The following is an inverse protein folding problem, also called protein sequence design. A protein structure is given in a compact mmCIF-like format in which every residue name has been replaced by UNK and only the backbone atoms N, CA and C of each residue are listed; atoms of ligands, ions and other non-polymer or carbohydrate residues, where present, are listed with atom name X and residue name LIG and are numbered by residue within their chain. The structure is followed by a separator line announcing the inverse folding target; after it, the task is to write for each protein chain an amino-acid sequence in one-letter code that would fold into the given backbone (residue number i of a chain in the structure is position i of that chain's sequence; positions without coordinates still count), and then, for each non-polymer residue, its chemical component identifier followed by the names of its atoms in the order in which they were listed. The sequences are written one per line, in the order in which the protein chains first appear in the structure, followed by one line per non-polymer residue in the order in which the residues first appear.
data_IF_680256101762
#
_entry.id   IF_680256101762
#
_cell.length_a   1.000
_cell.length_b   1.000
_cell.length_c   1.000
_cell.angle_alpha   90.00
_cell.angle_beta   90.00
_cell.angle_gamma   90.00
#
_symmetry.space_group_name_H-M   'P 1'
#
loop_
_entity.id
_entity.type
_entity.pdbx_description
1 polymer ?
#
# COMPACT_ATOMS: atom_id res chain seq x y z
N UNK A 1 -1.99 -3.67 18.13
CA UNK A 1 -1.69 -2.36 17.58
C UNK A 1 -2.64 -1.31 17.56
N UNK A 2 -1.81 -0.63 18.02
CA UNK A 2 -3.20 1.23 17.66
C UNK A 2 -3.24 1.18 16.16
N UNK A 3 -4.57 1.60 16.16
CA UNK A 3 -5.50 1.58 14.79
C UNK A 3 -4.35 3.07 13.83
N UNK A 4 -4.06 3.02 12.49
CA UNK A 4 -3.31 4.29 12.04
C UNK A 4 -4.62 4.68 11.03
N UNK A 5 -5.12 6.12 11.43
CA UNK A 5 -5.87 6.54 10.32
C UNK A 5 -5.76 7.83 9.99
N UNK A 6 -5.53 7.39 8.58
CA UNK A 6 -5.89 9.30 7.74
C UNK A 6 -6.57 9.61 6.60
N UNK A 7 -7.67 10.35 6.74
CA UNK A 7 -8.41 10.46 6.03
C UNK A 7 -7.81 10.83 4.49
N UNK A 8 -8.51 10.77 3.47
CA UNK A 8 -7.64 10.55 2.22
C UNK A 8 -8.16 12.57 2.18
N UNK A 9 -7.73 13.09 1.03
CA UNK A 9 -7.47 14.29 0.27
C UNK A 9 -7.32 14.41 -0.65
N UNK A 10 -7.91 15.53 -1.53
CA UNK A 10 -7.55 15.46 -3.04
C UNK A 10 -5.81 15.38 -3.55
N UNK A 11 -5.05 14.99 -2.71
CA UNK A 11 -3.35 14.77 -3.00
C UNK A 11 -2.94 13.42 -2.39
N UNK A 12 -3.61 13.74 -1.37
CA UNK A 12 -3.12 11.91 -0.41
C UNK A 12 -4.02 10.94 -0.35
N UNK A 13 -3.56 10.01 -0.58
CA UNK A 13 -4.70 8.43 -0.26
C UNK A 13 -4.99 8.45 1.76
N UNK A 14 -6.32 7.69 1.47
CA UNK A 14 -6.71 7.41 2.87
C UNK A 14 -5.46 6.05 3.61
N UNK A 15 -5.22 6.06 4.63
CA UNK A 15 -4.84 5.11 4.96
C UNK A 15 -5.39 4.57 6.11
N UNK A 16 -5.52 2.92 6.14
CA UNK A 16 -6.53 2.43 7.81
C UNK A 16 -5.44 1.04 7.77
N UNK A 17 -4.63 1.74 9.02
CA UNK A 17 -4.10 0.42 9.40
C UNK A 17 -4.09 -0.32 10.90
N UNK A 18 -4.55 -1.70 10.67
CA UNK A 18 -4.52 -2.48 12.01
C UNK A 18 -4.68 -3.42 11.41
N UNK A 19 -4.47 -4.61 13.14
CA UNK A 19 -3.97 -5.70 13.14
C UNK A 19 -4.38 -6.66 11.89
N UNK A 20 -3.83 -6.91 10.89
CA UNK A 20 -3.63 -7.98 10.15
C UNK A 20 -4.66 -7.33 8.88
N UNK A 21 -4.80 -6.29 8.71
CA UNK A 21 -5.43 -5.06 7.60
C UNK A 21 -5.16 -3.98 7.21
N UNK A 22 -4.48 -3.49 6.06
CA UNK A 22 -3.90 -2.49 6.06
C UNK A 22 -4.19 -2.16 4.35
N UNK A 23 -4.81 -0.80 4.53
CA UNK A 23 -5.40 -0.19 3.68
C UNK A 23 -5.16 1.27 3.02
N UNK A 24 -4.36 0.96 1.44
CA UNK A 24 -4.41 2.70 1.08
C UNK A 24 -4.85 2.98 -0.20
N UNK A 25 -5.68 3.59 -0.30
CA UNK A 25 -6.47 3.93 -0.94
C UNK A 25 -6.83 5.63 -1.18
N UNK A 26 -6.77 5.86 -2.94
CA UNK A 26 -7.18 6.87 -3.39
C UNK A 26 -6.10 7.55 -4.22
N UNK A 27 -6.11 8.95 -4.49
CA UNK A 27 -5.01 9.82 -4.84
C UNK A 27 -3.66 9.87 -3.97
N UNK A 28 -2.49 9.72 -5.26
CA UNK A 28 -1.12 9.24 -4.77
C UNK A 28 -0.40 10.67 -4.76
N UNK A 29 -0.50 11.81 -4.87
CA UNK A 29 0.20 13.03 -4.48
C UNK A 29 0.82 14.08 -3.72
N UNK A 30 1.11 13.31 -3.02
CA UNK A 30 1.05 14.34 -1.37
C UNK A 30 2.11 15.39 -1.50
N UNK A 31 2.06 16.63 -0.71
CA UNK A 31 2.82 17.57 -1.03
C UNK A 31 4.20 17.86 -0.81
N UNK A 32 4.61 16.73 0.63
CA UNK A 32 5.34 16.59 1.07
C UNK A 32 5.79 14.67 1.22
N UNK A 33 5.86 14.21 0.50
CA UNK A 33 6.47 12.37 0.51
C UNK A 33 6.51 12.33 1.32
N UNK A 34 8.15 12.56 2.13
CA UNK A 34 8.54 11.95 3.19
C UNK A 34 7.85 12.44 4.09
N UNK A 35 7.28 13.33 4.34
CA UNK A 35 6.41 13.85 5.71
C UNK A 35 5.44 12.92 5.94
N UNK A 36 4.77 12.43 4.61
CA UNK A 36 3.45 11.73 4.55
C UNK A 36 3.88 10.43 4.79
N UNK A 37 4.99 9.63 4.27
CA UNK A 37 5.37 8.50 4.35
C UNK A 37 6.10 8.01 5.80
N UNK A 38 6.40 8.59 6.14
CA UNK A 38 6.97 8.80 7.66
C UNK A 38 6.23 8.02 8.61
N UNK A 39 5.24 7.96 9.16
CA UNK A 39 3.89 7.86 9.85
C UNK A 39 3.49 6.29 9.02
N UNK A 40 3.35 6.11 8.26
CA UNK A 40 3.28 5.05 7.21
C UNK A 40 4.14 3.50 7.87
N UNK A 41 5.94 4.57 7.50
CA UNK A 41 7.39 3.52 8.04
C UNK A 41 6.89 3.49 9.47
N UNK A 42 6.57 3.89 10.29
CA UNK A 42 7.14 3.94 11.83
C UNK A 42 5.97 2.61 12.34
N UNK A 43 4.60 2.79 11.52
CA UNK A 43 3.78 1.87 11.93
C UNK A 43 4.19 0.66 11.48
N UNK A 44 4.43 0.49 10.41
CA UNK A 44 4.58 -0.74 9.73
C UNK A 44 6.21 -0.95 10.64
N UNK A 45 6.98 -0.54 10.74
CA UNK A 45 8.15 -0.95 11.64
C UNK A 45 8.22 -1.60 12.90
N UNK A 46 7.08 -0.59 13.78
CA UNK A 46 6.36 -1.14 15.10
C UNK A 46 5.61 -2.76 15.21
N UNK A 47 4.89 -2.67 13.91
CA UNK A 47 4.10 -3.83 13.40
C UNK A 47 4.69 -5.09 13.00
N UNK A 48 5.75 -4.52 12.47
CA UNK A 48 6.79 -6.15 12.14
C UNK A 48 6.93 -6.94 13.26
N UNK A 49 7.13 -6.22 14.60
CA UNK A 49 7.76 -6.24 15.88
C UNK A 49 6.71 -7.89 16.59
N UNK A 50 5.31 -7.79 16.29
CA UNK A 50 4.40 -8.62 16.26
C UNK A 50 3.31 -8.60 15.44
N UNK A 51 3.62 -8.86 14.17
CA UNK A 51 2.78 -8.88 12.98
C UNK A 51 2.14 -10.10 13.20
N UNK A 52 0.42 -9.67 12.82
CA UNK A 52 -0.57 -10.88 12.50
C UNK A 52 -0.11 -12.30 11.47
N UNK A 53 -0.98 -13.49 11.72
CA UNK A 53 -0.36 -14.50 11.22
C UNK A 53 -0.82 -14.22 9.49
N UNK A 54 -1.77 -13.49 9.63
CA UNK A 54 -2.61 -12.63 8.04
C UNK A 54 -2.21 -11.65 7.88
N UNK A 55 -1.53 -10.85 7.07
CA UNK A 55 -1.69 -9.28 6.86
C UNK A 55 -2.77 -9.57 5.36
N UNK A 56 -3.44 -8.51 5.11
CA UNK A 56 -4.15 -8.20 3.91
C UNK A 56 -3.82 -6.56 3.68
N UNK A 57 -3.00 -6.67 2.62
CA UNK A 57 -3.10 -5.05 2.31
C UNK A 57 -4.20 -5.02 0.58
N UNK A 58 -4.61 -3.85 1.04
CA UNK A 58 -5.84 -3.54 -0.35
C UNK A 58 -5.21 -2.44 -0.84
N UNK A 59 -4.56 -1.94 -1.83
CA UNK A 59 -4.37 -1.52 -2.19
C UNK A 59 -4.49 -0.56 -3.47
N UNK A 60 -5.10 0.81 -3.83
CA UNK A 60 -6.05 1.13 -4.24
C UNK A 60 -5.53 2.81 -5.32
N UNK A 61 -4.49 2.73 -6.25
CA UNK A 61 -4.11 4.13 -6.49
C UNK A 61 -4.90 4.73 -7.46
N UNK A 62 -5.85 5.80 -7.35
CA UNK A 62 -6.71 6.57 -8.43
C UNK A 62 -5.63 6.95 -9.34
N UNK A 63 -4.50 7.59 -8.81
CA UNK A 63 -3.93 8.52 -9.56
C UNK A 63 -2.60 9.13 -9.06
N UNK A 64 -1.61 8.65 -9.57
CA UNK A 64 0.15 9.07 -9.28
C UNK A 64 0.53 9.67 -9.98
N UNK A 65 2.52 10.45 -9.79
CA UNK A 65 3.26 10.42 -11.03
C UNK A 65 4.38 10.16 -11.02
N UNK A 66 4.83 10.47 -11.43
CA UNK A 66 6.28 9.08 -11.62
C UNK A 66 7.39 9.16 -11.26
N UNK A 67 7.59 10.57 -9.94
CA UNK A 67 8.26 10.70 -8.94
C UNK A 67 7.67 10.27 -7.71
N UNK A 68 6.46 9.83 -7.87
CA UNK A 68 5.81 9.09 -6.35
C UNK A 68 5.67 7.99 -6.25
N UNK A 69 6.12 7.16 -7.80
CA UNK A 69 6.16 5.51 -7.84
C UNK A 69 7.36 5.16 -6.78
N UNK A 70 8.83 5.81 -6.93
CA UNK A 70 9.58 5.66 -5.70
C UNK A 70 9.10 4.93 -4.41
N UNK A 71 8.22 6.20 -3.88
CA UNK A 71 7.50 5.99 -2.61
C UNK A 71 6.69 4.70 -2.07
N UNK A 72 5.41 4.73 -3.26
CA UNK A 72 5.16 4.03 -3.44
C UNK A 72 5.51 1.96 -3.39
N UNK A 73 6.70 2.26 -4.44
CA UNK A 73 7.59 1.01 -4.39
C UNK A 73 8.30 1.00 -3.28
N UNK A 74 8.59 1.69 -2.36
CA UNK A 74 9.34 1.49 -0.80
C UNK A 74 8.20 0.83 -0.13
N UNK A 75 7.13 1.43 -0.41
CA UNK A 75 6.22 0.81 1.03
C UNK A 75 5.78 -0.64 0.39
N UNK A 76 5.55 -0.85 -0.36
CA UNK A 76 5.26 -2.22 -0.73
C UNK A 76 6.30 -3.15 -0.29
N UNK A 77 7.54 -2.54 -0.75
CA UNK A 77 8.76 -3.03 -0.32
C UNK A 77 8.57 -3.55 1.09
N UNK A 78 8.56 -2.42 1.74
CA UNK A 78 8.25 -2.74 3.82
C UNK A 78 7.30 -3.55 4.02
N UNK A 79 6.24 -3.77 2.89
CA UNK A 79 5.05 -4.64 3.30
C UNK A 79 5.34 -6.12 2.49
N UNK A 80 6.13 -6.06 1.91
CA UNK A 80 6.43 -7.50 1.79
C UNK A 80 7.65 -8.26 2.61
N UNK A 81 8.29 -7.37 3.40
CA UNK A 81 8.98 -7.75 4.24
C UNK A 81 8.28 -8.64 5.48
N UNK A 82 7.25 -8.28 5.50
CA UNK A 82 6.56 -8.91 6.23
C UNK A 82 6.36 -9.97 6.19
N UNK A 83 6.14 -10.79 5.43
CA UNK A 83 6.24 -11.73 4.79
C UNK A 83 7.16 -13.27 5.44
N UNK A 84 7.02 -13.74 6.22
CA UNK A 84 8.06 -14.41 6.67
C UNK A 84 7.31 -16.10 7.18
N UNK A 85 8.01 -16.46 7.97
CA UNK A 85 7.50 -17.97 8.49
C UNK A 85 6.69 -17.52 9.66
N UNK A 86 5.60 -18.49 8.96
CA UNK A 86 3.88 -18.12 9.91
C UNK A 86 3.15 -16.66 9.73
N UNK A 87 3.86 -15.46 9.17
CA UNK A 87 3.21 -14.08 8.93
C UNK A 87 3.26 -14.57 7.39
N UNK A 88 1.60 -14.38 6.87
CA UNK A 88 1.84 -13.98 5.69
C UNK A 88 1.66 -13.48 5.03
N UNK A 89 2.10 -12.00 4.10
CA UNK A 89 1.51 -10.86 3.45
C UNK A 89 0.35 -11.15 2.08
N UNK A 90 -0.30 -10.37 2.39
CA UNK A 90 -1.67 -10.93 0.79
C UNK A 90 -1.55 -9.31 -0.11
N UNK A 91 -1.14 -9.48 -0.95
CA UNK A 91 -1.32 -7.87 -1.53
C UNK A 91 -2.30 -8.11 -2.54
N UNK A 92 -3.56 -6.74 -2.27
CA UNK A 92 -4.63 -6.88 -3.41
C UNK A 92 -4.04 -6.16 -3.82
N UNK A 93 -4.24 -5.63 -5.43
CA UNK A 93 -3.88 -4.54 -6.55
C UNK A 93 -5.37 -4.23 -6.83
N UNK A 94 -5.95 -3.07 -6.52
CA UNK A 94 -7.45 -2.78 -7.24
C UNK A 94 -7.09 -1.85 -7.95
N UNK A 95 -7.72 -2.02 -9.51
CA UNK A 95 -7.61 -1.12 -10.17
C UNK A 95 -9.26 -0.46 -10.82
N UNK A 96 -9.35 0.42 -11.14
CA UNK A 96 -10.72 0.36 -12.01
C UNK A 96 -10.10 1.31 -13.30
N UNK A 97 -10.95 1.56 -14.52
CA UNK A 97 -11.26 1.88 -15.74
C UNK A 97 -10.42 3.33 -15.44
N UNK A 98 -10.51 4.49 -15.00
CA UNK A 98 -9.89 5.51 -15.04
C UNK A 98 -9.06 5.85 -14.00
N UNK A 99 -8.13 4.42 -13.28
CA UNK A 99 -7.23 4.50 -12.63
C UNK A 99 -5.57 4.11 -13.50
N UNK A 100 -5.14 4.42 -12.44
CA UNK A 100 -3.35 3.68 -12.61
C UNK A 100 -3.83 2.15 -13.39
N UNK A 101 -3.44 2.06 -14.45
CA UNK A 101 -3.47 0.76 -15.08
C UNK A 101 -3.16 -0.76 -14.09
N UNK A 102 -4.08 -1.73 -14.12
CA UNK A 102 -3.13 -3.19 -14.01
C UNK A 102 -1.57 -3.49 -14.27
N UNK A 103 -1.29 -2.54 -15.10
CA UNK A 103 0.17 -2.95 -15.75
C UNK A 103 0.98 -2.49 -15.08
N UNK A 104 0.79 -0.97 -14.39
CA UNK A 104 1.47 -0.41 -13.12
C UNK A 104 1.66 -1.45 -11.98
N UNK A 105 0.92 -2.03 -11.57
CA UNK A 105 0.89 -3.14 -10.17
C UNK A 105 2.04 -4.37 -11.01
N UNK A 106 1.47 -4.82 -12.52
CA UNK A 106 1.87 -6.49 -12.48
C UNK A 106 3.35 -5.41 -13.06
N UNK A 107 3.92 -4.60 -13.32
CA UNK A 107 5.31 -3.72 -13.39
C UNK A 107 5.97 -3.92 -11.84
N UNK A 108 5.16 -3.70 -10.86
CA UNK A 108 6.05 -3.37 -9.30
C UNK A 108 5.74 -4.94 -8.93
N UNK A 109 4.82 -5.67 -8.99
CA UNK A 109 4.74 -7.54 -8.53
C UNK A 109 6.30 -7.74 -8.95
N UNK A 110 6.65 -8.01 -10.71
CA UNK A 110 7.66 -8.41 -11.43
C UNK A 110 8.91 -7.71 -10.58
N UNK A 111 9.14 -6.49 -10.04
CA UNK A 111 10.17 -5.66 -10.02
C UNK A 111 10.65 -6.02 -9.00
N UNK A 112 9.44 -6.34 -7.23
CA UNK A 112 9.43 -6.87 -6.04
C UNK A 112 9.75 -8.16 -6.24
N UNK A 113 9.56 -8.64 -7.07
CA UNK A 113 9.59 -10.49 -6.96
C UNK A 113 8.64 -10.88 -6.01
N UNK A 114 7.18 -10.64 -6.12
CA UNK A 114 6.42 -11.04 -5.30
C UNK A 114 4.69 -10.37 -5.67
N UNK A 115 4.15 -11.90 -5.80
CA UNK A 115 2.73 -11.82 -6.42
C UNK A 115 1.95 -11.17 -5.80
N UNK A 116 1.17 -10.19 -6.70
CA UNK A 116 0.05 -9.44 -6.21
C UNK A 116 -1.07 -10.39 -6.66
N UNK A 117 -2.16 -10.47 -5.83
CA UNK A 117 -3.77 -10.43 -6.65
C UNK A 117 -4.37 -9.17 -7.65
N UNK A 118 -4.87 -9.21 -8.72
CA UNK A 118 -5.45 -8.11 -9.31
C UNK A 118 -6.70 -8.02 -9.55
N UNK A 119 -7.15 -7.06 -8.90
CA UNK A 119 -8.99 -6.97 -8.65
C UNK A 119 -9.34 -5.60 -9.05
N UNK A 120 -10.38 -6.08 -10.24
CA UNK A 120 -10.90 -4.75 -10.56
C UNK A 120 -11.79 -4.32 -10.02
N UNK A 121 -12.08 -2.91 -9.64
CA UNK A 121 -13.37 -2.77 -8.99
C UNK A 121 -14.38 -1.17 -10.30
N UNK A 122 -15.50 -1.03 -9.19
CA UNK A 122 -15.85 0.52 -10.39
C UNK A 122 -14.79 1.63 -9.78
N UNK A 123 -14.95 1.78 -9.15
CA UNK A 123 -14.13 3.31 -8.87
C UNK A 123 -12.74 3.04 -7.42
N UNK A 124 -12.12 4.10 -7.25
CA UNK A 124 -11.26 3.85 -6.31
C UNK A 124 -11.14 5.42 -6.07
#
# INVERSE_FOLDING_TARGET
MERLYIEQTSRSPEIDFSDGKLRIWGTFVPENPAEFYLPLHDWIEEYSANSAAETVVDFGVRYTRGYWMPYIQKLLQELILLNKEQHKVIINWHYAPNTISVKAGEHLSRKLNYAFNFLEVEEI
#
